data_IF_888277842153
#
_entry.id   IF_888277842153
#
_cell.length_a   1.000
_cell.length_b   1.000
_cell.length_c   1.000
_cell.angle_alpha   90.00
_cell.angle_beta   90.00
_cell.angle_gamma   90.00
#
_symmetry.space_group_name_H-M   'P 1'
#
loop_
_entity.id
_entity.type
_entity.pdbx_description
1 polymer ?
#
# COMPACT_ATOMS: atom_id res chain seq x y z
N UNK A 1 -2.63 10.92 -5.50
CA UNK A 1 -1.79 11.56 -5.20
C UNK A 1 -1.72 11.37 -3.49
N UNK A 2 -0.43 11.42 -2.62
CA UNK A 2 -0.16 11.72 -1.42
C UNK A 2 0.36 13.10 -1.07
N UNK A 3 -0.08 13.74 -0.07
CA UNK A 3 1.01 14.86 0.36
C UNK A 3 1.56 14.29 1.85
N UNK A 4 2.60 14.33 1.80
CA UNK A 4 3.48 14.07 3.30
C UNK A 4 3.56 15.27 3.83
N UNK A 5 4.10 14.81 5.26
CA UNK A 5 3.94 15.80 6.61
C UNK A 5 5.12 16.56 6.47
N UNK A 6 5.84 16.61 4.94
CA UNK A 6 7.04 17.47 5.27
C UNK A 6 6.82 18.53 4.52
N UNK A 7 5.06 18.36 3.71
CA UNK A 7 4.56 18.87 2.56
C UNK A 7 4.91 18.99 1.11
N UNK A 8 5.37 17.29 0.66
CA UNK A 8 5.97 17.14 -0.77
C UNK A 8 4.67 16.52 -0.80
N UNK A 9 4.52 16.77 -2.50
CA UNK A 9 3.20 15.74 -3.27
C UNK A 9 4.37 14.75 -3.75
N UNK A 10 3.29 13.65 -3.61
CA UNK A 10 3.80 12.18 -4.15
C UNK A 10 2.67 12.16 -5.38
N UNK A 11 2.73 11.78 -6.29
CA UNK A 11 1.95 11.37 -7.73
C UNK A 11 2.04 10.36 -8.01
N UNK A 12 1.80 9.12 -7.89
CA UNK A 12 1.46 8.10 -8.55
C UNK A 12 0.74 8.12 -9.86
N UNK A 13 1.75 7.27 -11.01
CA UNK A 13 1.60 7.29 -12.50
C UNK A 13 1.70 5.98 -13.10
N UNK A 14 1.11 5.96 -13.98
CA UNK A 14 1.49 4.49 -14.82
C UNK A 14 2.91 4.79 -15.57
N UNK A 15 3.27 5.62 -15.41
CA UNK A 15 4.68 5.78 -15.93
C UNK A 15 5.59 6.60 -14.76
N UNK A 16 5.79 6.30 -13.46
CA UNK A 16 6.49 6.28 -12.64
C UNK A 16 5.77 7.32 -11.24
N UNK A 17 6.77 7.37 -10.41
CA UNK A 17 6.50 8.58 -9.33
C UNK A 17 6.88 9.60 -9.22
N UNK A 18 6.34 10.95 -9.44
CA UNK A 18 6.54 12.13 -9.55
C UNK A 18 6.76 12.42 -8.30
N UNK A 19 7.61 13.15 -7.44
CA UNK A 19 7.56 13.37 -5.98
C UNK A 19 8.22 15.03 -6.33
N UNK A 20 6.85 16.19 -6.06
CA UNK A 20 7.19 17.68 -5.77
C UNK A 20 7.46 18.00 -4.39
N UNK A 21 8.91 18.46 -4.18
CA UNK A 21 8.86 18.97 -2.73
C UNK A 21 8.51 20.71 -2.98
N UNK A 22 8.36 20.67 -0.86
CA UNK A 22 7.61 21.94 -1.45
C UNK A 22 8.39 23.49 -1.60
N UNK A 23 9.44 23.27 -2.01
CA UNK A 23 10.55 24.91 -2.93
C UNK A 23 9.73 24.38 -4.48
N UNK A 24 8.82 23.56 -4.68
CA UNK A 24 9.10 23.39 -5.93
C UNK A 24 10.10 22.95 -7.07
N UNK A 25 10.76 22.23 -6.37
CA UNK A 25 11.30 21.29 -6.75
C UNK A 25 10.67 19.49 -7.23
N UNK A 26 11.54 19.19 -8.50
CA UNK A 26 10.55 17.69 -9.22
C UNK A 26 11.61 16.65 -9.19
N UNK A 27 11.28 15.63 -8.63
CA UNK A 27 11.76 13.97 -9.77
C UNK A 27 10.83 13.26 -10.20
N UNK A 28 11.09 12.85 -10.42
CA UNK A 28 10.52 11.16 -11.63
C UNK A 28 11.63 10.02 -10.91
N UNK A 29 10.43 9.20 -10.44
CA UNK A 29 11.71 7.89 -10.31
C UNK A 29 10.59 7.03 -10.88
N UNK A 30 11.40 6.15 -11.54
CA UNK A 30 11.37 5.16 -11.86
C UNK A 30 11.57 3.40 -11.77
N UNK A 31 12.10 2.35 -12.68
CA UNK A 31 12.33 0.79 -12.14
C UNK A 31 13.83 1.38 -11.98
N UNK A 32 14.93 1.84 -12.88
CA UNK A 32 16.31 2.19 -12.94
C UNK A 32 16.53 2.84 -11.84
N UNK A 33 16.07 3.65 -10.53
CA UNK A 33 16.15 3.89 -9.65
C UNK A 33 16.09 3.29 -8.01
N UNK A 34 14.80 2.10 -8.44
CA UNK A 34 14.82 1.39 -7.89
C UNK A 34 13.60 1.16 -7.25
N UNK A 35 12.17 1.44 -7.99
CA UNK A 35 11.30 1.10 -8.02
C UNK A 35 10.75 -0.27 -8.29
N UNK A 36 9.81 -1.58 -8.18
CA UNK A 36 10.29 -2.45 -8.52
C UNK A 36 9.18 -2.53 -9.92
N UNK A 37 8.25 -1.29 -9.80
CA UNK A 37 7.66 -1.20 -11.68
C UNK A 37 7.20 0.28 -11.30
N UNK A 38 7.35 1.00 -12.51
CA UNK A 38 6.48 2.17 -12.51
C UNK A 38 5.31 2.34 -13.05
N UNK A 39 5.14 1.14 -13.28
CA UNK A 39 3.43 1.47 -12.36
C UNK A 39 2.60 1.63 -11.10
N UNK A 40 2.67 2.52 -10.74
CA UNK A 40 2.66 3.02 -9.25
C UNK A 40 0.74 3.20 -9.02
N UNK A 41 0.36 2.57 -8.21
CA UNK A 41 -1.17 2.15 -8.09
C UNK A 41 -1.41 3.04 -6.70
N UNK A 42 -0.72 2.93 -5.82
CA UNK A 42 -1.06 3.62 -4.49
C UNK A 42 -0.02 4.04 -3.78
N UNK A 43 -0.65 4.84 -2.61
CA UNK A 43 0.83 5.48 -2.07
C UNK A 43 0.39 5.72 -0.46
N UNK A 44 1.20 5.28 0.30
CA UNK A 44 1.03 5.98 2.37
C UNK A 44 1.92 6.43 2.48
N UNK A 45 1.71 7.36 3.69
CA UNK A 45 2.33 7.59 4.32
C UNK A 45 2.23 7.07 5.65
N UNK A 46 3.46 6.26 6.22
CA UNK A 46 2.99 5.70 7.61
C UNK A 46 3.13 6.30 8.77
N UNK A 47 3.01 6.19 10.31
CA UNK A 47 3.54 7.27 11.70
C UNK A 47 4.81 7.47 11.54
N UNK A 48 5.85 6.53 11.36
CA UNK A 48 6.89 6.84 11.36
C UNK A 48 7.58 7.88 10.01
N UNK A 49 6.59 8.36 9.06
CA UNK A 49 6.87 9.36 7.95
C UNK A 49 7.52 8.51 7.07
N UNK A 50 7.26 7.20 6.62
CA UNK A 50 8.11 6.31 5.66
C UNK A 50 6.96 6.37 4.72
N UNK A 51 7.51 6.41 3.15
CA UNK A 51 6.43 6.67 2.39
C UNK A 51 6.69 4.82 1.31
N UNK A 52 5.27 4.75 1.70
CA UNK A 52 4.83 2.99 1.09
C UNK A 52 4.30 3.44 -0.16
N UNK A 53 4.76 2.12 -1.16
CA UNK A 53 4.68 2.58 -2.66
C UNK A 53 4.03 1.46 -3.43
N UNK A 54 2.93 0.88 -4.06
CA UNK A 54 2.01 -0.25 -4.20
C UNK A 54 2.66 -0.17 -5.53
N UNK A 55 3.30 -0.83 -6.03
CA UNK A 55 3.25 -0.59 -8.04
C UNK A 55 2.84 -2.14 -8.05
N UNK A 56 2.90 -2.34 -9.71
CA UNK A 56 2.37 -3.82 -10.43
C UNK A 56 3.40 -5.02 -9.99
N UNK A 57 4.55 -4.55 -10.02
CA UNK A 57 5.32 -6.23 -9.68
C UNK A 57 5.97 -6.05 -7.81
N UNK A 58 5.40 -4.88 -7.13
CA UNK A 58 5.68 -5.25 -5.22
C UNK A 58 5.46 -3.89 -5.30
N UNK A 59 6.32 -4.09 -3.60
CA UNK A 59 5.80 -2.65 -2.95
C UNK A 59 6.77 -2.34 -2.50
N UNK A 60 7.14 -1.18 -2.37
CA UNK A 60 8.79 0.20 -2.19
C UNK A 60 8.34 0.68 -0.84
N UNK A 61 9.48 0.46 -0.08
CA UNK A 61 9.05 1.09 1.10
C UNK A 61 10.62 2.72 0.92
N UNK A 62 10.09 3.97 0.86
CA UNK A 62 11.23 5.14 0.97
C UNK A 62 11.44 5.27 2.49
N UNK A 63 12.42 5.11 3.12
CA UNK A 63 12.83 5.85 4.39
C UNK A 63 13.70 7.11 4.46
N UNK A 64 14.23 7.41 3.14
CA UNK A 64 14.56 8.61 2.92
C UNK A 64 14.66 8.95 1.12
N UNK A 65 14.56 10.03 1.60
CA UNK A 65 15.04 10.20 -0.02
C UNK A 65 16.02 9.23 -1.53
N UNK A 66 16.94 8.95 0.02
CA UNK A 66 17.49 7.94 -0.92
C UNK A 66 17.94 6.34 -0.71
N UNK A 67 17.03 6.46 -0.21
CA UNK A 67 16.89 4.57 0.15
C UNK A 67 15.68 4.40 -0.16
N UNK A 68 15.18 3.16 -0.88
CA UNK A 68 14.49 2.23 -1.19
C UNK A 68 14.44 1.11 -1.05
N UNK A 69 13.41 0.76 -0.02
CA UNK A 69 13.59 -0.70 0.66
C UNK A 69 12.94 -1.77 -0.47
N UNK A 70 13.07 -2.87 -1.68
CA UNK A 70 11.69 -3.05 -2.08
C UNK A 70 11.28 -4.85 -1.53
N UNK A 71 9.94 -5.09 -1.83
CA UNK A 71 9.75 -6.11 -0.83
C UNK A 71 8.37 -6.56 -1.75
N UNK A 72 9.08 -7.36 -2.57
CA UNK A 72 8.25 -8.93 -3.32
C UNK A 72 7.67 -9.91 -3.05
N UNK A 73 7.06 -10.80 -3.37
CA UNK A 73 6.40 -11.93 -2.73
C UNK A 73 8.10 -12.84 -3.53
N UNK A 74 8.88 -13.91 -1.86
CA UNK A 74 9.67 -14.40 -2.36
C UNK A 74 9.37 -15.60 -2.66
N UNK A 75 8.40 -15.82 -3.16
CA UNK A 75 8.00 -17.49 -3.33
C UNK A 75 8.30 -18.11 -4.42
N UNK A 76 8.67 -17.19 -5.32
CA UNK A 76 9.32 -17.65 -6.72
C UNK A 76 7.96 -17.46 -7.94
N UNK A 77 7.02 -16.79 -7.40
CA UNK A 77 5.53 -16.59 -7.85
C UNK A 77 5.63 -15.13 -8.15
N UNK A 78 5.63 -14.48 -8.97
CA UNK A 78 5.60 -13.07 -9.68
C UNK A 78 3.97 -12.60 -9.44
N UNK A 79 3.46 -13.18 -7.57
CA UNK A 79 2.25 -12.35 -7.52
C UNK A 79 2.52 -10.84 -7.76
N UNK A 80 1.84 -10.51 -8.66
CA UNK A 80 1.71 -8.88 -9.04
C UNK A 80 1.03 -8.41 -8.26
N UNK A 81 1.48 -7.98 -7.22
CA UNK A 81 0.64 -7.12 -6.09
C UNK A 81 -0.13 -5.29 -6.97
N UNK A 82 -1.32 -6.04 -7.13
CA UNK A 82 -2.52 -5.12 -7.69
C UNK A 82 -3.34 -4.45 -6.63
N UNK A 83 -2.99 -3.40 -6.71
CA UNK A 83 -4.30 -2.63 -6.63
C UNK A 83 -4.62 -1.88 -5.39
N UNK A 84 -4.04 -2.30 -4.00
CA UNK A 84 -4.66 -1.71 -2.89
C UNK A 84 -3.50 -1.95 -1.69
N UNK A 85 -2.90 -0.99 -1.12
CA UNK A 85 -2.13 -0.74 0.25
C UNK A 85 -2.68 -0.43 0.97
N UNK A 86 -3.74 -1.20 2.24
CA UNK A 86 -4.35 -0.41 3.33
C UNK A 86 -3.24 -1.12 4.38
N UNK A 87 -3.08 0.12 5.34
CA UNK A 87 -2.51 -0.41 6.68
C UNK A 87 -3.39 -0.69 7.42
N UNK A 88 -3.42 -1.94 8.09
CA UNK A 88 -3.99 -2.47 9.37
C UNK A 88 -3.61 -2.07 10.78
N UNK A 89 -2.30 -1.99 10.66
CA UNK A 89 -1.53 -1.72 11.79
C UNK A 89 0.13 -1.25 11.25
N UNK A 90 0.77 -0.94 12.90
CA UNK A 90 1.66 -0.79 12.38
C UNK A 90 2.74 -2.20 12.04
N UNK A 91 3.80 -1.71 10.70
CA UNK A 91 3.94 -2.82 10.39
C UNK A 91 3.44 -3.88 9.10
N UNK A 92 2.16 -3.88 9.52
CA UNK A 92 1.36 -4.94 8.47
C UNK A 92 0.24 -4.12 7.65
N UNK A 93 0.35 -4.53 6.78
CA UNK A 93 -0.62 -4.32 5.44
C UNK A 93 -1.40 -5.61 4.74
N UNK A 94 -2.92 -4.71 4.48
CA UNK A 94 -3.28 -5.52 3.49
C UNK A 94 -3.23 -5.26 1.90
N UNK A 95 -3.17 -6.29 1.08
CA UNK A 95 -2.89 -6.13 -0.22
C UNK A 95 -3.39 -6.78 -1.11
N UNK A 96 -4.02 -6.61 -2.33
CA UNK A 96 -4.75 -7.95 -2.82
C UNK A 96 -3.74 -8.27 -3.85
N UNK A 97 -3.39 -9.74 -4.27
CA UNK A 97 -2.28 -10.07 -5.21
C UNK A 97 -2.86 -10.59 -5.75
N UNK A 98 -2.41 -11.49 -7.19
CA UNK A 98 -3.00 -12.36 -8.00
C UNK A 98 -4.02 -13.55 -7.74
N UNK A 99 -3.33 -13.92 -6.59
CA UNK A 99 -4.13 -15.40 -5.61
C UNK A 99 -4.93 -14.75 -4.68
N UNK A 100 -5.30 -13.54 -4.33
CA UNK A 100 -6.37 -12.79 -3.19
C UNK A 100 -5.60 -12.31 -2.90
N UNK A 101 -6.73 -11.90 -1.43
CA UNK A 101 -6.27 -10.38 -0.25
C UNK A 101 -5.51 -11.84 1.00
N UNK A 102 -3.91 -11.11 0.71
CA UNK A 102 -2.62 -11.04 1.71
C UNK A 102 -2.74 -9.90 2.91
N UNK A 103 -1.91 -10.54 3.77
CA UNK A 103 -1.44 -9.88 4.73
C UNK A 103 0.11 -9.25 4.28
N UNK A 104 0.41 -8.34 4.56
CA UNK A 104 2.20 -8.20 4.11
C UNK A 104 2.60 -7.84 5.82
N UNK A 105 3.61 -8.57 6.04
CA UNK A 105 4.45 -8.13 7.68
C UNK A 105 5.62 -7.39 7.08
N UNK A 106 5.97 -6.25 7.06
CA UNK A 106 7.27 -5.70 6.97
C UNK A 106 8.27 -6.02 7.55
N UNK A 107 8.02 -6.42 8.67
CA UNK A 107 9.59 -6.96 9.80
C UNK A 107 9.67 -7.98 9.56
N UNK A 108 8.70 -9.37 9.12
CA UNK A 108 8.71 -10.64 8.56
C UNK A 108 9.54 -10.56 7.07
N UNK A 109 9.06 -9.45 6.31
CA UNK A 109 9.00 -9.47 5.25
C UNK A 109 7.97 -10.70 4.16
N UNK A 110 7.11 -10.90 4.49
CA UNK A 110 6.07 -12.11 4.54
C UNK A 110 4.64 -11.52 4.02
N UNK A 111 4.45 -12.58 3.29
CA UNK A 111 3.20 -11.87 2.59
C UNK A 111 2.00 -13.35 2.84
N UNK A 112 1.39 -13.28 3.31
CA UNK A 112 0.17 -14.03 4.18
C UNK A 112 -1.13 -14.08 3.87
N UNK A 113 -1.69 -15.36 2.73
CA UNK A 113 -2.79 -14.93 2.40
C UNK A 113 -3.67 -15.23 3.66
N UNK A 114 -4.91 -14.31 3.61
CA UNK A 114 -6.16 -14.13 4.76
C UNK A 114 -6.80 -15.83 4.52
N UNK A 115 -6.79 -16.63 5.33
CA UNK A 115 -8.00 -17.83 5.02
C UNK A 115 -8.80 -17.79 5.93
N UNK A 116 -8.54 -16.58 7.04
CA UNK A 116 -9.83 -16.51 7.65
C UNK A 116 -9.34 -15.39 8.09
N UNK A 117 -11.43 -14.47 7.91
CA UNK A 117 -11.44 -13.17 8.91
C UNK A 117 -11.56 -13.35 10.00
N UNK A 118 -11.86 -14.42 10.50
CA UNK A 118 -12.00 -14.46 11.90
C UNK A 118 -10.61 -14.53 13.14
N UNK A 119 -9.72 -14.30 12.48
CA UNK A 119 -8.77 -13.85 13.46
C UNK A 119 -8.19 -12.11 13.74
N UNK A 120 -8.60 -11.28 13.46
CA UNK A 120 -8.84 -9.99 13.83
C UNK A 120 -9.59 -9.89 14.80
N UNK A 121 -9.33 -9.38 15.92
CA UNK A 121 -10.41 -8.75 16.79
C UNK A 121 -10.77 -7.32 16.29
N UNK A 122 -11.70 -7.39 16.35
CA UNK A 122 -13.07 -6.20 15.53
C UNK A 122 -12.48 -4.58 16.66
N UNK A 123 -12.30 -4.62 17.43
CA UNK A 123 -11.91 -3.64 18.10
C UNK A 123 -10.96 -2.68 17.74
N UNK A 124 -9.90 -3.03 17.15
CA UNK A 124 -8.74 -2.50 17.11
C UNK A 124 -8.80 -1.04 15.57
N UNK A 125 -10.30 -1.11 14.82
CA UNK A 125 -10.48 -0.62 13.58
C UNK A 125 -10.80 0.75 13.58
N UNK A 126 -11.28 1.26 14.68
CA UNK A 126 -11.62 2.53 14.64
C UNK A 126 -10.24 3.73 15.65
N UNK A 127 -10.07 4.34 14.59
CA UNK A 127 -9.69 5.59 14.75
C UNK A 127 -8.25 6.01 13.58
N UNK A 128 -8.36 6.24 12.40
CA UNK A 128 -7.26 6.81 11.52
C UNK A 128 -8.58 7.54 10.77
N UNK A 129 -7.87 8.43 10.63
CA UNK A 129 -8.88 10.00 10.04
C UNK A 129 -7.91 10.11 8.26
N UNK A 130 -8.73 10.39 7.26
CA UNK A 130 -7.60 10.69 5.85
C UNK A 130 -7.63 9.43 4.89
N UNK A 131 -8.05 8.58 5.08
CA UNK A 131 -7.78 7.65 3.51
C UNK A 131 -8.86 8.19 2.41
N UNK A 132 -9.16 8.92 1.94
CA UNK A 132 -8.94 8.99 0.63
C UNK A 132 -8.68 7.82 -0.48
N UNK A 133 -9.25 6.91 -0.20
CA UNK A 133 -9.19 5.75 -1.14
C UNK A 133 -10.48 4.91 -1.24
N UNK A 134 -11.55 5.40 -1.69
CA UNK A 134 -12.48 4.73 -2.22
C UNK A 134 -12.49 4.79 -3.78
N UNK A 135 -11.91 3.49 -4.41
CA UNK A 135 -13.47 2.45 -4.53
C UNK A 135 -13.37 1.28 -4.48
N UNK A 136 -13.29 0.11 -4.21
CA UNK A 136 -12.95 -0.83 -3.50
C UNK A 136 -14.10 -2.04 -2.83
N UNK A 137 -14.16 -0.80 -1.39
CA UNK A 137 -14.37 -1.38 0.12
C UNK A 137 -15.71 -1.25 -0.03
N UNK A 138 -16.53 -0.50 -0.99
CA UNK A 138 -18.34 -0.61 -0.54
C UNK A 138 -18.79 -1.82 -0.89
N UNK A 139 -18.44 -2.72 -2.02
CA UNK A 139 -19.02 -3.67 -2.26
C UNK A 139 -18.96 -5.48 -1.62
N UNK A 140 -17.92 -4.97 -1.16
CA UNK A 140 -17.55 -6.01 -0.02
C UNK A 140 -18.47 -5.91 1.04
N UNK A 141 -18.67 -4.34 1.41
CA UNK A 141 -19.13 -4.34 2.69
C UNK A 141 -20.68 -4.02 2.37
N UNK A 142 -21.08 -3.89 1.14
CA UNK A 142 -23.22 -4.47 0.57
C UNK A 142 -23.39 -5.46 0.76
N UNK A 143 -22.53 -6.16 0.68
CA UNK A 143 -22.94 -8.29 0.75
C UNK A 143 -22.61 -8.56 2.12
N UNK A 144 -21.91 -7.75 3.03
CA UNK A 144 -22.44 -8.02 4.30
C UNK A 144 -23.27 -7.48 5.23
N UNK A 145 -23.89 -6.59 4.78
CA UNK A 145 -25.21 -6.19 5.48
C UNK A 145 -26.85 -7.05 4.61
N UNK A 146 -26.51 -7.80 3.60
CA UNK A 146 -27.64 -8.42 3.44
C UNK A 146 -28.09 -9.42 4.21
N UNK A 147 -27.22 -10.19 4.97
CA UNK A 147 -27.26 -11.41 5.79
C UNK A 147 -27.34 -11.85 6.40
N UNK A 148 -27.54 -10.25 7.69
CA UNK A 148 -28.04 -10.72 8.88
C UNK A 148 -29.37 -10.12 9.34
N UNK A 149 -30.21 -10.37 8.52
CA UNK A 149 -31.68 -9.77 8.40
C UNK A 149 -32.38 -11.51 9.34
N UNK A 150 -31.99 -11.47 10.09
CA UNK A 150 -33.05 -12.69 10.83
C UNK A 150 -32.11 -13.76 11.97
#
# INVERSE_FOLDING_TARGET
MLEDSNGNLWIATSHGLVIVEKNGQWQLLFEKDGLPSAFVSCLYQDSERNIWIGTALGLAKLVTKTSISVYTTDDGSISKVFSLLVPLAKDLFMTRTETGLHVFDSKKRLFSPVRSVHQFPYSDYIKIPGLFCFILTIKVLENLTLQSGL
#
